data_IF_630895011820
#
_entry.id   IF_630895011820
#
_cell.length_a   1.000
_cell.length_b   1.000
_cell.length_c   1.000
_cell.angle_alpha   90.00
_cell.angle_beta   90.00
_cell.angle_gamma   90.00
#
_symmetry.space_group_name_H-M   'P 1'
#
loop_
_entity.id
_entity.type
_entity.pdbx_description
1 polymer ?
#
# COMPACT_ATOMS: atom_id res chain seq x y z
N UNK A 1 -13.80 11.69 -8.27
CA UNK A 1 -13.53 10.55 -8.80
C UNK A 1 -12.69 9.83 -7.38
N UNK A 2 -13.14 8.71 -6.90
CA UNK A 2 -12.16 8.01 -6.13
C UNK A 2 -11.81 6.90 -6.85
N UNK A 3 -10.09 6.43 -6.71
CA UNK A 3 -9.95 5.22 -7.68
C UNK A 3 -9.29 4.38 -5.97
N UNK A 4 -9.62 3.49 -6.05
CA UNK A 4 -8.76 2.57 -5.02
C UNK A 4 -7.41 2.10 -5.98
N UNK A 5 -6.35 1.84 -5.14
CA UNK A 5 -5.13 1.82 -5.57
C UNK A 5 -4.82 0.64 -4.93
N UNK A 6 -4.47 -0.79 -5.80
CA UNK A 6 -4.27 -2.01 -4.83
C UNK A 6 -3.02 -1.88 -4.21
N UNK A 7 -2.97 -2.43 -3.25
CA UNK A 7 -1.92 -2.69 -2.28
C UNK A 7 -0.53 -3.44 -2.43
N UNK A 8 -0.22 -3.75 -3.91
CA UNK A 8 0.86 -3.78 -4.25
C UNK A 8 1.15 -3.27 -5.87
N UNK A 9 0.36 -2.05 -5.64
CA UNK A 9 0.74 -1.27 -6.69
C UNK A 9 2.02 -0.46 -6.82
N UNK A 10 3.36 -0.18 -7.72
CA UNK A 10 4.14 0.15 -7.51
C UNK A 10 4.33 0.92 -9.22
N UNK A 11 4.08 2.29 -8.80
CA UNK A 11 4.69 3.21 -10.05
C UNK A 11 3.93 4.47 -10.01
N UNK A 12 3.61 4.80 -10.85
CA UNK A 12 3.35 6.85 -11.19
C UNK A 12 1.71 6.74 -10.75
N UNK A 13 1.14 7.13 -10.57
CA UNK A 13 -0.32 7.65 -10.88
C UNK A 13 -0.82 8.93 -11.73
N UNK A 14 -1.15 8.71 -13.05
CA UNK A 14 -1.36 9.82 -13.93
C UNK A 14 -2.64 9.34 -14.32
N UNK A 15 -3.29 11.15 -14.55
CA UNK A 15 -4.64 11.52 -15.03
C UNK A 15 -4.64 12.28 -16.14
N UNK A 16 -5.40 11.91 -17.44
CA UNK A 16 -4.81 12.54 -18.40
C UNK A 16 -6.40 13.35 -18.83
N UNK A 17 -7.16 14.35 -19.12
CA UNK A 17 -7.46 14.38 -20.05
C UNK A 17 -7.45 14.59 -21.60
N UNK A 18 -8.10 14.12 -22.34
CA UNK A 18 -8.21 14.61 -24.20
C UNK A 18 -8.73 15.65 -24.27
N UNK A 19 -8.71 16.78 -24.97
CA UNK A 19 -9.20 17.65 -25.69
C UNK A 19 -8.49 17.68 -27.07
N UNK A 20 -9.79 17.70 -27.71
CA UNK A 20 -9.21 17.56 -29.17
C UNK A 20 -10.46 18.45 -30.54
N UNK A 21 -9.22 19.56 -30.59
CA UNK A 21 -9.75 20.78 -31.70
C UNK A 21 -8.96 20.74 -33.08
N UNK A 22 -10.03 19.98 -34.06
CA UNK A 22 -9.07 20.19 -35.77
C UNK A 22 -9.02 21.62 -35.64
N UNK A 23 -9.01 22.72 -35.34
CA UNK A 23 -9.00 24.16 -35.89
C UNK A 23 -7.99 24.97 -34.71
N UNK A 24 -7.39 23.95 -33.93
CA UNK A 24 -6.93 24.63 -32.91
C UNK A 24 -4.99 24.57 -33.67
N UNK A 25 -4.44 26.03 -33.71
CA UNK A 25 -3.17 26.01 -34.22
C UNK A 25 -2.45 25.34 -33.29
N UNK A 26 -2.72 25.44 -31.96
CA UNK A 26 -1.55 25.13 -31.02
C UNK A 26 -2.28 24.01 -29.84
N UNK A 27 -2.33 23.00 -30.33
CA UNK A 27 -3.02 22.02 -29.36
C UNK A 27 -1.99 20.97 -28.46
N UNK A 28 -1.69 22.49 -27.84
CA UNK A 28 -0.65 21.58 -26.45
C UNK A 28 -1.53 21.83 -25.71
N UNK A 29 -1.63 21.02 -24.31
CA UNK A 29 -2.28 21.46 -23.24
C UNK A 29 -1.26 20.55 -21.98
N UNK A 30 -0.62 21.39 -21.68
CA UNK A 30 0.32 21.14 -20.57
C UNK A 30 -0.13 20.72 -18.96
N UNK A 31 -1.67 21.43 -18.82
CA UNK A 31 -2.50 21.37 -17.89
C UNK A 31 -3.53 20.23 -17.96
N UNK A 32 -3.48 19.56 -19.40
CA UNK A 32 -4.56 18.12 -19.19
C UNK A 32 -3.75 16.88 -18.51
N UNK A 33 -2.64 16.70 -17.70
CA UNK A 33 -2.01 16.27 -17.38
C UNK A 33 -1.58 16.22 -15.81
N UNK A 34 -1.95 15.10 -14.92
CA UNK A 34 -1.86 16.13 -13.42
C UNK A 34 -0.80 14.64 -13.18
N UNK A 35 -0.46 14.23 -12.23
CA UNK A 35 1.36 13.61 -11.66
C UNK A 35 2.35 13.82 -12.77
N UNK A 36 2.92 12.54 -12.84
CA UNK A 36 2.75 11.06 -11.90
C UNK A 36 2.89 11.49 -10.55
N UNK A 37 1.63 10.94 -9.70
CA UNK A 37 1.97 11.11 -8.01
C UNK A 37 2.73 9.33 -7.79
N UNK A 38 3.55 9.70 -7.26
CA UNK A 38 3.89 8.36 -6.80
C UNK A 38 2.99 7.95 -5.26
N UNK A 39 1.99 6.79 -4.98
CA UNK A 39 1.55 6.66 -3.67
C UNK A 39 2.48 6.28 -2.80
N UNK A 40 2.23 6.86 -1.49
CA UNK A 40 3.19 6.58 0.12
C UNK A 40 2.58 4.99 0.02
N UNK A 41 4.04 4.56 0.30
CA UNK A 41 3.75 3.12 0.45
C UNK A 41 3.79 3.25 2.24
N UNK A 42 2.68 3.05 2.56
CA UNK A 42 2.60 2.73 4.51
C UNK A 42 2.02 1.25 5.18
N UNK A 43 3.11 0.79 5.60
CA UNK A 43 2.25 -0.46 5.80
C UNK A 43 2.36 -0.31 7.63
N UNK A 44 1.82 -0.89 8.28
CA UNK A 44 2.02 -0.79 9.84
C UNK A 44 1.70 -2.46 10.21
N UNK A 45 2.40 -2.92 10.91
CA UNK A 45 2.95 -3.98 11.19
C UNK A 45 2.62 -4.12 13.15
N UNK A 46 1.85 -5.02 13.43
CA UNK A 46 1.41 -5.35 14.84
C UNK A 46 2.34 -6.95 15.10
N UNK A 47 2.93 -7.33 15.86
CA UNK A 47 3.23 -8.77 16.21
C UNK A 47 2.27 -8.90 17.60
N UNK A 48 2.20 -10.04 17.68
CA UNK A 48 1.50 -10.68 18.82
C UNK A 48 2.28 -12.07 19.38
N UNK A 49 2.88 -12.82 20.40
CA UNK A 49 3.09 -13.75 20.35
C UNK A 49 2.43 -14.45 21.72
N UNK A 50 1.81 -15.40 22.11
CA UNK A 50 1.09 -15.94 22.90
C UNK A 50 1.19 -17.68 22.98
N UNK A 51 1.05 -18.23 23.81
CA UNK A 51 0.74 -19.80 24.19
C UNK A 51 -0.08 -19.94 24.66
N UNK A 52 -1.05 -19.11 25.14
CA UNK A 52 -2.43 -19.18 25.69
C UNK A 52 -2.60 -19.26 27.25
N UNK A 53 -1.05 -19.76 27.60
CA UNK A 53 -0.77 -20.35 29.01
C UNK A 53 -0.15 -19.26 30.08
N UNK A 54 -0.67 -19.25 31.32
CA UNK A 54 0.20 -18.63 32.41
C UNK A 54 0.87 -19.51 33.63
N UNK A 55 0.98 -20.36 33.82
CA UNK A 55 1.51 -21.20 33.96
C UNK A 55 2.70 -22.33 33.47
N UNK A 56 3.61 -22.72 33.37
CA UNK A 56 4.82 -23.36 33.26
C UNK A 56 5.30 -24.59 34.33
N UNK A 57 5.22 -25.87 33.38
CA UNK A 57 6.26 -26.54 34.10
C UNK A 57 7.61 -26.60 33.83
N UNK A 58 8.71 -26.48 34.97
CA UNK A 58 9.82 -26.57 34.62
C UNK A 58 10.63 -27.64 33.94
N UNK A 59 11.30 -27.81 32.85
CA UNK A 59 11.81 -28.91 31.89
C UNK A 59 11.02 -29.15 30.80
N UNK A 60 10.11 -28.61 30.50
CA UNK A 60 9.41 -28.93 29.24
C UNK A 60 9.31 -27.57 28.30
N UNK A 61 8.98 -27.97 27.27
CA UNK A 61 8.98 -27.13 25.80
C UNK A 61 7.73 -26.59 25.98
N UNK A 62 7.50 -25.27 25.32
CA UNK A 62 6.69 -24.08 25.23
C UNK A 62 6.52 -24.19 23.82
N UNK A 63 5.43 -24.46 23.02
CA UNK A 63 5.20 -23.86 21.82
C UNK A 63 4.40 -22.55 22.35
N UNK A 64 4.39 -21.47 21.45
CA UNK A 64 4.76 -20.18 21.08
C UNK A 64 3.95 -20.12 19.73
N UNK A 65 2.81 -19.38 19.71
CA UNK A 65 2.27 -18.62 18.19
C UNK A 65 1.85 -17.26 18.37
N UNK A 66 3.28 -16.95 16.86
CA UNK A 66 3.47 -15.61 16.71
C UNK A 66 2.45 -15.31 15.71
N UNK A 67 1.49 -14.61 15.81
CA UNK A 67 0.87 -14.02 15.24
C UNK A 67 1.29 -12.10 14.43
N UNK A 68 1.24 -12.41 12.98
CA UNK A 68 1.80 -11.05 12.63
C UNK A 68 0.74 -10.37 11.64
N UNK A 69 0.38 -9.39 11.70
CA UNK A 69 -0.84 -8.50 11.37
C UNK A 69 -0.38 -7.29 10.74
N UNK A 70 -1.11 -7.11 9.52
CA UNK A 70 -0.61 -5.70 8.60
C UNK A 70 -1.69 -4.85 8.73
N UNK A 71 -1.99 -3.67 9.51
CA UNK A 71 -3.10 -3.07 9.54
C UNK A 71 -2.86 -1.78 8.34
N UNK A 72 -2.01 -1.68 7.77
CA UNK A 72 -1.68 -0.45 6.56
C UNK A 72 -2.36 -1.02 5.55
N UNK A 73 -2.63 0.27 4.79
CA UNK A 73 -2.78 0.18 3.41
C UNK A 73 -1.96 -0.46 2.68
N UNK A 74 -0.56 -0.43 2.55
CA UNK A 74 -0.03 -1.08 1.35
C UNK A 74 1.21 -2.54 2.18
N UNK A 75 1.36 -3.22 0.96
CA UNK A 75 1.85 -4.31 1.94
C UNK A 75 3.28 -4.01 2.05
N UNK A 76 3.89 -4.52 3.07
CA UNK A 76 5.42 -5.28 4.20
C UNK A 76 5.77 -5.62 2.92
N UNK A 77 6.86 -5.05 2.59
CA UNK A 77 8.09 -5.71 1.07
C UNK A 77 9.51 -5.20 2.03
N UNK A 78 9.93 -4.62 3.00
CA UNK A 78 11.14 -4.87 3.24
C UNK A 78 11.45 -6.02 4.06
N UNK A 79 12.22 -6.69 3.58
CA UNK A 79 12.46 -8.32 4.33
C UNK A 79 13.75 -7.66 3.94
#
# INVERSE_FOLDING_TARGET
VNVDVPADFTGGLTNVVTVTNPEDPTPDCPDCTDGPDTPDEVSDITTVKTNGTTTYVPGTTVPYTITVTNNGPSAASSV
#
